data_IF_099609471236
#
_entry.id   IF_099609471236
#
_cell.length_a   1.000
_cell.length_b   1.000
_cell.length_c   1.000
_cell.angle_alpha   90.00
_cell.angle_beta   90.00
_cell.angle_gamma   90.00
#
_symmetry.space_group_name_H-M   'P 1'
#
loop_
_entity.id
_entity.type
_entity.pdbx_description
1 polymer ?
#
# COMPACT_ATOMS: atom_id res chain seq x y z
N UNK A 1 -35.98 -0.76 1.67
CA UNK A 1 -34.63 -0.63 0.91
C UNK A 1 -33.66 -0.97 2.10
N UNK A 2 -33.33 -2.50 1.84
CA UNK A 2 -32.50 -3.19 3.11
C UNK A 2 -30.78 -2.54 3.30
N UNK A 3 -30.47 -1.83 4.04
CA UNK A 3 -29.46 -1.39 4.52
C UNK A 3 -28.34 -2.81 4.17
N UNK A 4 -27.40 -2.85 3.12
CA UNK A 4 -26.45 -4.03 3.12
C UNK A 4 -25.96 -4.23 4.71
N UNK A 5 -26.33 -5.49 5.42
CA UNK A 5 -25.37 -5.42 6.46
C UNK A 5 -24.08 -5.33 6.67
N UNK A 6 -23.57 -3.94 7.45
CA UNK A 6 -21.88 -3.69 7.97
C UNK A 6 -21.55 -5.52 8.26
N UNK A 7 -21.15 -6.32 7.07
CA UNK A 7 -21.76 -7.90 7.63
C UNK A 7 -20.50 -8.14 8.43
N UNK A 8 -19.28 -7.02 8.85
CA UNK A 8 -18.20 -7.57 9.54
C UNK A 8 -17.30 -6.25 9.73
N UNK A 9 -17.48 -5.62 10.83
CA UNK A 9 -15.66 -4.87 10.83
C UNK A 9 -14.39 -5.46 10.23
N UNK A 10 -14.45 -5.44 9.38
CA UNK A 10 -12.71 -5.72 8.30
C UNK A 10 -12.05 -4.92 8.54
N UNK A 11 -11.06 -5.20 9.17
CA UNK A 11 -9.79 -4.49 8.98
C UNK A 11 -9.54 -4.01 7.68
N UNK A 12 -9.64 -2.46 7.55
CA UNK A 12 -8.95 -2.37 6.21
C UNK A 12 -7.89 -1.06 6.60
N UNK A 13 -6.99 -0.53 5.59
CA UNK A 13 -6.23 0.07 5.19
C UNK A 13 -6.74 1.60 5.47
N UNK A 14 -6.50 2.07 6.24
CA UNK A 14 -6.96 3.72 6.32
C UNK A 14 -6.15 4.94 5.74
N UNK A 15 -4.87 4.34 6.15
CA UNK A 15 -4.16 5.50 5.28
C UNK A 15 -2.28 5.30 5.32
N UNK A 16 -1.93 5.62 4.34
CA UNK A 16 -0.21 4.76 4.07
C UNK A 16 1.07 5.88 4.11
N UNK A 17 1.47 5.53 4.83
CA UNK A 17 2.85 6.42 5.35
C UNK A 17 4.11 5.72 4.80
N UNK A 18 4.96 6.56 4.02
CA UNK A 18 6.16 6.32 3.00
C UNK A 18 6.99 7.60 3.65
N UNK A 19 7.71 7.22 4.52
CA UNK A 19 8.75 8.05 4.93
C UNK A 19 9.74 7.90 4.37
N UNK A 20 10.38 6.80 3.63
CA UNK A 20 11.81 6.42 2.66
C UNK A 20 11.33 5.21 2.16
N UNK A 21 10.43 5.19 1.04
CA UNK A 21 10.19 4.35 0.16
C UNK A 21 10.65 4.36 -1.20
N UNK A 22 11.23 4.04 -1.98
CA UNK A 22 11.51 4.03 -3.14
C UNK A 22 11.42 5.80 -3.73
N UNK A 23 10.76 6.00 -4.87
CA UNK A 23 10.28 7.47 -4.92
C UNK A 23 9.81 8.46 -3.54
N UNK A 24 9.13 8.08 -2.98
CA UNK A 24 8.43 8.47 -1.72
C UNK A 24 9.20 8.93 -0.71
N UNK A 25 9.06 10.00 -0.47
CA UNK A 25 9.48 10.75 1.07
C UNK A 25 8.32 11.61 1.62
N UNK A 26 8.51 11.16 2.81
CA UNK A 26 7.47 11.66 3.65
C UNK A 26 6.16 11.73 3.21
N UNK A 27 5.62 10.83 2.20
CA UNK A 27 4.25 10.43 1.91
C UNK A 27 2.87 10.33 2.64
N UNK A 28 2.45 11.14 2.78
CA UNK A 28 0.97 10.25 3.61
C UNK A 28 -0.16 10.13 2.56
N UNK A 29 -0.57 9.15 2.20
CA UNK A 29 -1.63 8.66 1.60
C UNK A 29 -2.96 8.46 2.14
N UNK A 30 -4.24 9.09 2.28
CA UNK A 30 -5.60 8.99 2.61
C UNK A 30 -6.18 7.59 1.86
N UNK A 31 -6.33 6.34 2.47
CA UNK A 31 -7.22 5.25 1.62
C UNK A 31 -8.49 5.23 2.30
N UNK A 32 -9.65 5.15 1.34
CA UNK A 32 -10.66 5.14 1.52
C UNK A 32 -11.39 4.20 0.68
N UNK A 33 -12.17 3.38 1.35
CA UNK A 33 -13.12 2.18 0.37
C UNK A 33 -12.62 1.89 -1.21
N UNK A 34 -12.54 2.53 -2.10
CA UNK A 34 -11.93 3.26 -3.19
C UNK A 34 -10.67 4.46 -3.54
N UNK A 35 -9.95 3.85 -3.66
CA UNK A 35 -8.59 5.02 -3.92
C UNK A 35 -7.87 4.59 -5.14
N UNK A 36 -7.70 5.77 -6.11
CA UNK A 36 -7.13 5.47 -7.03
C UNK A 36 -6.13 6.45 -6.99
N UNK A 37 -4.74 5.81 -7.08
CA UNK A 37 -3.39 6.67 -7.64
C UNK A 37 -3.25 6.78 -9.24
N UNK A 38 -3.01 8.11 -9.54
CA UNK A 38 -2.72 8.47 -10.63
C UNK A 38 -1.73 9.80 -10.45
N UNK A 39 -1.22 10.22 -11.41
CA UNK A 39 0.31 10.90 -11.89
C UNK A 39 0.65 10.82 -13.31
N UNK A 40 1.79 11.55 -13.01
CA UNK A 40 3.03 11.26 -14.00
C UNK A 40 3.31 9.91 -14.41
N UNK A 41 3.92 9.71 -15.31
CA UNK A 41 5.07 8.30 -15.32
C UNK A 41 6.12 8.79 -14.32
N UNK A 42 6.79 7.94 -13.46
CA UNK A 42 7.27 7.83 -12.50
C UNK A 42 7.26 8.43 -11.24
N UNK A 43 5.75 9.19 -11.38
CA UNK A 43 5.28 9.60 -9.90
C UNK A 43 5.32 8.63 -8.68
N UNK A 44 5.44 7.65 -8.60
CA UNK A 44 5.68 6.17 -7.32
C UNK A 44 4.32 6.00 -7.48
N UNK A 45 3.39 5.85 -8.20
CA UNK A 45 2.10 4.96 -8.47
C UNK A 45 2.10 3.22 -7.81
N UNK A 46 3.36 3.07 -8.82
CA UNK A 46 3.50 1.61 -8.53
C UNK A 46 4.12 1.12 -7.60
N UNK A 47 5.14 1.95 -6.55
CA UNK A 47 5.29 1.97 -5.15
C UNK A 47 5.02 1.91 -4.21
N UNK A 48 3.60 2.92 -4.41
CA UNK A 48 2.66 2.98 -3.91
C UNK A 48 1.61 1.74 -3.31
N UNK A 49 1.36 1.10 -3.87
CA UNK A 49 0.93 -0.58 -4.32
C UNK A 49 1.64 -1.75 -3.77
N UNK A 50 3.26 -1.25 -4.42
CA UNK A 50 4.23 -2.05 -3.89
C UNK A 50 3.90 -2.31 -1.89
N UNK A 51 4.08 -1.06 -1.64
CA UNK A 51 4.02 -0.52 -0.21
C UNK A 51 2.76 -1.61 0.03
N UNK A 52 1.70 -1.31 -0.13
CA UNK A 52 0.41 -1.99 0.26
C UNK A 52 0.72 -3.47 0.13
N UNK A 53 1.10 -4.36 -0.52
CA UNK A 53 1.48 -5.33 -0.68
C UNK A 53 2.61 -5.90 -0.16
N UNK A 54 3.69 -5.24 0.84
CA UNK A 54 4.62 -5.76 1.56
C UNK A 54 4.37 -5.52 2.98
N UNK A 55 2.95 -4.56 3.16
CA UNK A 55 2.40 -4.43 4.61
C UNK A 55 1.13 -5.70 4.36
N UNK A 56 0.49 -5.83 3.37
CA UNK A 56 -0.34 -7.08 3.61
C UNK A 56 0.56 -8.87 3.80
N UNK A 57 1.85 -8.73 3.22
CA UNK A 57 2.46 -9.89 3.77
C UNK A 57 2.66 -10.02 4.96
N UNK A 58 3.40 -8.55 5.64
CA UNK A 58 3.89 -8.41 7.21
C UNK A 58 2.52 -9.06 7.93
N UNK A 59 1.87 -8.34 7.41
CA UNK A 59 0.06 -8.59 8.14
C UNK A 59 -0.68 -9.49 7.60
N UNK A 60 0.01 -10.73 6.74
CA UNK A 60 -0.44 -12.31 7.25
C UNK A 60 0.67 -13.01 7.76
N UNK A 61 1.83 -12.47 8.41
CA UNK A 61 3.17 -13.28 8.82
C UNK A 61 4.20 -13.64 7.99
N UNK A 62 4.24 -12.88 6.57
CA UNK A 62 5.56 -13.20 5.93
C UNK A 62 6.83 -12.15 6.57
N UNK A 63 7.47 -12.59 6.65
CA UNK A 63 9.29 -12.34 7.06
C UNK A 63 9.26 -11.26 6.07
N UNK A 64 10.18 -10.68 6.91
CA UNK A 64 10.82 -9.07 6.15
C UNK A 64 11.55 -9.16 5.06
N UNK A 65 12.13 -10.04 4.46
CA UNK A 65 12.53 -10.77 3.74
C UNK A 65 12.19 -10.82 2.26
N UNK A 66 11.16 -11.93 3.24
CA UNK A 66 10.18 -12.56 1.85
C UNK A 66 9.13 -11.30 1.35
N UNK A 67 8.71 -10.52 2.07
CA UNK A 67 7.67 -9.02 2.15
C UNK A 67 8.66 -8.00 1.28
N UNK A 68 9.49 -7.99 1.14
CA UNK A 68 10.54 -7.39 0.28
C UNK A 68 11.00 -7.95 -1.14
N UNK A 69 11.47 -9.32 -0.77
CA UNK A 69 11.71 -9.91 -1.96
C UNK A 69 11.08 -9.75 -3.44
N UNK A 70 9.46 -9.81 -2.83
CA UNK A 70 8.79 -9.83 -4.26
C UNK A 70 8.73 -8.29 -5.12
N UNK A 71 9.47 -7.40 -4.06
CA UNK A 71 9.34 -5.90 -4.52
C UNK A 71 10.43 -5.88 -6.24
N UNK A 72 9.60 -5.51 -7.13
CA UNK A 72 10.07 -4.90 -8.29
C UNK A 72 10.94 -4.11 -8.75
N UNK A 73 12.30 -3.37 -8.75
CA UNK A 73 13.11 -3.17 -9.27
C UNK A 73 13.20 -2.34 -7.59
N UNK A 74 14.39 -2.89 -7.35
CA UNK A 74 15.48 -2.69 -5.91
C UNK A 74 15.69 -0.51 -5.61
N UNK A 75 15.91 -0.97 -4.40
CA UNK A 75 16.28 1.01 -4.31
C UNK A 75 17.68 1.35 -4.77
N UNK A 76 17.36 2.12 -5.87
CA UNK A 76 18.28 2.69 -6.57
C UNK A 76 19.87 1.44 -7.71
N UNK A 77 20.12 1.84 -8.67
CA UNK A 77 20.75 3.08 -9.47
C UNK A 77 20.98 4.10 -8.20
#
# INVERSE_FOLDING_TARGET
MTVPPDTEARPGLTELRLSAFKSHRGATLPIRPLTVFTGASGSGKSSALQACRVLAGLGGGALLGEAFGLLAGGAGA
#
